data_IF_927955336353
#
_entry.id   IF_927955336353
#
_cell.length_a   1.000
_cell.length_b   1.000
_cell.length_c   1.000
_cell.angle_alpha   90.00
_cell.angle_beta   90.00
_cell.angle_gamma   90.00
#
_symmetry.space_group_name_H-M   'P 1'
#
loop_
_entity.id
_entity.type
_entity.pdbx_description
1 polymer ?
#
# COMPACT_ATOMS: atom_id res chain seq x y z
N UNK A 1 8.35 -7.66 -18.91
CA UNK A 1 7.17 -7.24 -19.10
C UNK A 1 6.57 -7.14 -17.32
N UNK A 2 7.77 -6.88 -16.78
CA UNK A 2 7.08 -6.98 -15.18
C UNK A 2 6.67 -5.18 -14.17
N UNK A 3 7.03 -4.49 -15.51
CA UNK A 3 6.77 -3.15 -15.16
C UNK A 3 5.69 -2.10 -15.38
N UNK A 4 4.47 -2.97 -16.16
CA UNK A 4 3.48 -2.31 -16.45
C UNK A 4 2.60 -2.58 -16.04
N UNK A 5 2.65 -2.60 -14.65
CA UNK A 5 2.03 -2.89 -13.19
C UNK A 5 2.62 -1.96 -12.62
N UNK A 6 1.81 -0.54 -12.25
CA UNK A 6 2.41 -0.27 -11.20
C UNK A 6 1.84 -0.65 -9.96
N UNK A 7 2.30 -0.97 -8.83
CA UNK A 7 2.18 -1.90 -7.81
C UNK A 7 1.44 -0.71 -6.64
N UNK A 8 -0.02 -0.26 -7.70
CA UNK A 8 -0.74 0.59 -6.93
C UNK A 8 -1.79 -0.01 -5.84
N UNK A 9 -1.19 -0.65 -5.03
CA UNK A 9 -1.23 -1.10 -3.83
C UNK A 9 -0.44 0.11 -3.58
N UNK A 10 -0.64 1.31 -3.11
CA UNK A 10 -0.26 2.16 -2.01
C UNK A 10 -0.28 1.49 -0.60
N UNK A 11 -0.24 0.86 -0.63
CA UNK A 11 0.05 0.00 1.03
C UNK A 11 -0.29 1.18 1.66
N UNK A 12 -1.45 2.17 2.11
CA UNK A 12 -1.92 3.07 3.30
C UNK A 12 -2.02 2.32 4.21
N UNK A 13 -1.00 1.56 4.48
CA UNK A 13 -0.96 1.20 6.24
C UNK A 13 -1.27 2.36 7.06
N UNK A 14 -2.73 2.72 7.53
CA UNK A 14 -2.88 3.47 8.13
C UNK A 14 -2.08 3.34 9.50
N UNK A 15 -1.17 4.24 9.89
CA UNK A 15 -0.12 4.37 10.51
C UNK A 15 -0.59 4.15 12.22
N UNK A 16 0.37 2.84 12.42
CA UNK A 16 0.03 2.00 13.54
C UNK A 16 -0.27 3.29 14.90
N UNK A 17 -0.84 3.27 15.63
CA UNK A 17 -1.03 4.20 16.69
C UNK A 17 0.76 4.91 17.24
N UNK A 18 1.47 4.18 17.91
CA UNK A 18 2.83 4.10 18.12
C UNK A 18 3.85 4.79 17.26
N UNK A 19 3.71 4.86 15.49
CA UNK A 19 4.19 5.59 14.24
C UNK A 19 3.08 7.12 14.46
N UNK A 20 2.21 7.19 15.21
CA UNK A 20 1.94 9.00 15.16
C UNK A 20 2.60 10.10 15.58
N UNK A 21 2.75 10.75 15.97
CA UNK A 21 3.12 11.49 17.04
C UNK A 21 3.04 11.72 18.28
N UNK A 22 1.08 11.20 18.62
CA UNK A 22 0.64 10.99 19.22
C UNK A 22 1.09 9.79 20.90
N UNK A 23 1.51 8.58 19.75
CA UNK A 23 2.07 7.55 20.24
C UNK A 23 3.61 7.27 21.45
N UNK A 24 4.59 8.05 20.33
CA UNK A 24 5.68 8.95 20.70
C UNK A 24 5.63 9.49 22.14
N UNK A 25 5.09 10.60 22.37
CA UNK A 25 5.03 11.40 22.95
C UNK A 25 3.96 10.59 24.33
N UNK A 26 2.91 10.02 24.10
CA UNK A 26 2.32 8.34 24.88
C UNK A 26 3.44 7.35 25.53
N UNK A 27 4.32 7.52 25.12
CA UNK A 27 5.81 6.17 25.25
C UNK A 27 6.52 6.98 26.54
N UNK A 28 7.11 8.46 26.02
CA UNK A 28 7.79 9.59 27.04
C UNK A 28 6.91 9.72 28.42
N UNK A 29 5.19 9.69 28.22
CA UNK A 29 4.96 10.45 29.75
C UNK A 29 4.77 8.92 30.18
N UNK A 30 4.06 8.08 29.69
CA UNK A 30 3.83 6.49 30.24
C UNK A 30 5.34 6.30 31.36
N UNK A 31 6.62 5.82 30.32
CA UNK A 31 7.70 5.92 31.54
C UNK A 31 7.79 6.53 32.48
N UNK A 32 7.95 8.22 32.31
CA UNK A 32 7.89 9.37 33.15
C UNK A 32 6.26 8.95 34.70
N UNK A 33 5.26 8.13 34.44
CA UNK A 33 4.35 8.03 35.25
C UNK A 33 4.86 6.73 35.35
N UNK A 34 5.52 6.07 35.23
CA UNK A 34 6.04 4.69 36.11
C UNK A 34 6.93 5.13 36.82
N UNK A 35 8.34 6.12 36.20
CA UNK A 35 9.22 6.73 37.10
C UNK A 35 8.95 7.00 38.57
N UNK A 36 7.51 7.93 38.53
CA UNK A 36 7.00 8.73 39.26
C UNK A 36 6.66 7.71 40.09
N UNK A 37 5.44 6.63 39.80
CA UNK A 37 4.85 6.29 40.75
C UNK A 37 6.17 4.97 41.66
N UNK A 38 7.15 4.60 40.91
CA UNK A 38 8.17 4.24 41.72
C UNK A 38 8.69 5.03 42.53
N UNK A 39 9.00 5.93 42.60
CA UNK A 39 9.71 7.16 43.40
C UNK A 39 9.03 7.59 44.43
N UNK A 40 7.46 7.44 44.14
CA UNK A 40 6.57 7.93 45.19
C UNK A 40 6.31 6.20 46.26
N UNK A 41 6.52 5.70 45.69
CA UNK A 41 6.32 3.89 46.46
C UNK A 41 7.17 3.77 47.18
N UNK A 42 8.85 4.26 46.24
CA UNK A 42 9.96 4.01 47.48
C UNK A 42 10.01 4.77 48.61
N UNK A 43 9.25 6.27 48.80
CA UNK A 43 9.30 7.22 49.71
C UNK A 43 7.95 6.86 50.57
N UNK A 44 7.44 5.84 50.27
CA UNK A 44 6.64 5.01 51.05
C UNK A 44 6.60 4.19 51.58
N UNK A 45 7.77 3.13 51.56
CA UNK A 45 8.13 2.00 51.65
C UNK A 45 8.33 2.27 53.46
N UNK A 46 8.89 3.26 53.98
CA UNK A 46 9.56 3.38 55.15
C UNK A 46 8.04 3.12 56.32
N UNK A 47 6.83 3.94 55.94
CA UNK A 47 5.76 4.41 56.35
C UNK A 47 5.24 2.94 56.18
N UNK A 48 5.20 1.95 55.39
CA UNK A 48 4.68 0.81 55.19
C UNK A 48 5.41 -0.59 56.37
N UNK A 49 6.83 0.31 56.43
CA UNK A 49 7.17 -1.14 57.30
C UNK A 49 7.26 -0.76 59.10
N UNK A 50 6.68 0.93 59.14
CA UNK A 50 5.96 1.16 60.59
C UNK A 50 4.96 0.54 60.68
N UNK A 51 3.99 0.67 59.97
CA UNK A 51 2.26 -0.40 59.87
C UNK A 51 2.44 -1.66 59.69
N UNK A 52 3.44 -2.34 60.03
CA UNK A 52 3.95 -3.89 59.74
C UNK A 52 4.24 -4.53 61.11
N UNK A 53 4.39 -3.54 62.25
CA UNK A 53 4.99 -4.30 63.34
C UNK A 53 3.08 -4.55 64.18
N UNK A 54 2.32 -4.35 63.48
CA UNK A 54 1.04 -4.67 64.03
C UNK A 54 0.53 -5.49 63.23
N UNK A 55 0.55 -6.93 63.89
CA UNK A 55 0.35 -7.93 63.07
C UNK A 55 -0.98 -8.11 62.64
N UNK A 56 -2.03 -7.76 62.66
CA UNK A 56 -2.84 -7.35 62.62
C UNK A 56 -3.20 -6.68 61.25
N UNK A 57 -2.90 -5.88 61.27
CA UNK A 57 -2.50 -4.66 59.84
C UNK A 57 -1.42 -5.21 58.90
N UNK A 58 -0.26 -5.72 58.65
CA UNK A 58 0.09 -6.71 58.30
C UNK A 58 -0.43 -7.65 57.31
N UNK A 59 -1.13 -8.72 58.06
CA UNK A 59 -2.14 -9.56 57.44
C UNK A 59 -3.12 -8.48 56.35
N UNK A 60 -3.67 -7.61 56.68
CA UNK A 60 -4.34 -6.66 55.81
C UNK A 60 -4.00 -6.56 54.69
N UNK A 61 -2.66 -5.78 54.71
CA UNK A 61 -1.95 -5.39 53.79
C UNK A 61 -1.16 -6.33 53.17
N UNK A 62 -1.10 -7.90 53.40
CA UNK A 62 -0.23 -8.62 52.68
C UNK A 62 -1.86 -9.30 51.63
N UNK A 63 -2.98 -9.24 52.45
CA UNK A 63 -3.67 -9.61 51.58
C UNK A 63 -4.40 -8.75 50.58
N UNK A 64 -4.52 -7.13 50.89
CA UNK A 64 -4.55 -6.24 49.99
C UNK A 64 -3.41 -6.33 48.65
N UNK A 65 -2.17 -6.51 48.74
CA UNK A 65 -0.96 -6.86 47.96
C UNK A 65 -1.37 -8.20 46.76
N UNK A 66 -2.00 -9.05 47.53
CA UNK A 66 -2.19 -10.37 46.80
C UNK A 66 -3.45 -9.88 46.15
N UNK A 67 -4.45 -9.59 46.66
CA UNK A 67 -5.81 -8.67 45.67
C UNK A 67 -4.89 -8.18 44.71
N UNK A 68 -4.44 -7.15 44.81
CA UNK A 68 -3.95 -6.22 43.70
C UNK A 68 -3.10 -6.93 42.38
N UNK A 69 -2.31 -8.04 42.85
CA UNK A 69 -1.57 -8.95 42.21
C UNK A 69 -2.66 -9.78 41.12
N UNK A 70 -3.77 -10.61 42.06
CA UNK A 70 -4.64 -10.87 41.24
C UNK A 70 -5.38 -10.17 39.77
N UNK A 71 -5.69 -9.12 39.95
CA UNK A 71 -6.12 -7.84 39.18
C UNK A 71 -5.14 -7.48 38.07
N UNK A 72 -3.90 -7.13 38.40
CA UNK A 72 -2.69 -6.71 37.34
C UNK A 72 -2.79 -7.91 36.59
N UNK A 73 -3.02 -9.43 37.04
CA UNK A 73 -2.67 -10.53 36.44
C UNK A 73 -3.80 -10.90 35.43
N UNK A 74 -4.95 -9.95 35.45
CA UNK A 74 -6.34 -10.29 34.12
C UNK A 74 -5.66 -9.36 33.26
N UNK A 75 -6.28 -10.00 31.97
CA UNK A 75 -5.95 -9.38 30.84
C UNK A 75 -6.92 -8.43 30.45
N UNK A 76 -8.14 -8.27 30.88
CA UNK A 76 -8.88 -7.39 31.02
C UNK A 76 -8.75 -6.19 31.60
N UNK A 77 -7.72 -6.27 32.70
CA UNK A 77 -7.25 -4.86 33.35
C UNK A 77 -6.58 -4.23 32.26
N UNK A 78 -5.52 -4.72 31.67
CA UNK A 78 -4.23 -4.16 30.56
C UNK A 78 -5.27 -3.85 29.67
N UNK A 79 -6.52 -4.68 29.02
CA UNK A 79 -6.91 -3.80 27.92
C UNK A 79 -7.87 -2.62 28.19
N UNK A 80 -8.77 -2.85 29.70
CA UNK A 80 -9.05 -1.33 29.73
C UNK A 80 -7.74 -0.39 29.94
N UNK A 81 -7.25 -0.94 30.79
CA UNK A 81 -5.87 0.51 30.59
C UNK A 81 -5.16 1.43 30.17
N UNK A 82 -5.30 0.04 28.73
CA UNK A 82 -4.66 0.58 27.34
C UNK A 82 -5.52 1.57 26.63
N UNK A 83 -7.15 1.39 26.94
CA UNK A 83 -8.26 1.91 26.37
C UNK A 83 -8.10 3.00 26.79
N UNK A 84 -8.20 3.23 28.03
CA UNK A 84 -8.24 4.20 28.95
C UNK A 84 -6.67 5.50 28.65
N UNK A 85 -5.78 4.85 29.06
CA UNK A 85 -4.85 5.78 27.91
C UNK A 85 -4.71 6.32 26.92
N UNK A 86 -4.89 5.18 25.72
CA UNK A 86 -5.17 5.72 24.62
C UNK A 86 -6.19 6.93 24.15
N UNK A 87 -7.14 6.89 24.85
CA UNK A 87 -8.30 7.71 24.94
C UNK A 87 -7.67 9.48 25.33
N UNK A 88 -7.38 8.99 26.85
CA UNK A 88 -6.64 10.20 27.13
C UNK A 88 -5.31 10.94 26.15
N UNK A 89 -4.44 9.44 25.84
CA UNK A 89 -3.67 10.35 25.16
C UNK A 89 -4.10 11.15 23.93
N UNK A 90 -4.85 10.41 23.34
CA UNK A 90 -5.19 11.06 21.97
C UNK A 90 -6.18 12.62 22.27
N UNK A 91 -6.64 13.10 23.94
CA UNK A 91 -7.37 14.27 23.85
C UNK A 91 -5.86 15.39 24.30
N UNK A 92 -5.06 14.97 24.47
CA UNK A 92 -3.83 15.75 25.32
C UNK A 92 -2.57 16.23 23.94
N UNK A 93 -2.86 15.17 23.13
CA UNK A 93 -2.15 15.11 21.77
C UNK A 93 -2.89 15.82 20.88
N UNK A 94 -4.40 16.64 21.31
CA UNK A 94 -5.26 17.07 20.67
C UNK A 94 -4.63 18.73 20.84
N UNK A 95 -4.34 18.83 21.99
CA UNK A 95 -4.39 20.29 22.51
C UNK A 95 -2.93 20.65 22.03
N UNK A 96 -1.73 19.77 22.06
CA UNK A 96 -0.23 19.55 22.23
C UNK A 96 0.36 19.78 20.68
N UNK A 97 0.00 18.77 19.63
CA UNK A 97 0.15 18.15 18.96
C UNK A 97 -1.23 19.21 17.85
N UNK A 98 -0.15 20.45 17.12
CA UNK A 98 -0.66 21.16 16.00
C UNK A 98 -1.27 20.33 14.77
N UNK A 99 -1.71 19.42 14.80
CA UNK A 99 -2.74 18.60 13.63
C UNK A 99 -3.48 20.17 12.99
N UNK A 100 -2.66 20.90 12.43
CA UNK A 100 -3.19 21.65 11.64
C UNK A 100 -3.50 21.18 10.78
N UNK A 101 -5.20 20.94 10.46
CA UNK A 101 -6.27 20.32 9.25
C UNK A 101 -6.10 20.92 7.94
N UNK A 102 -5.99 22.11 7.88
CA UNK A 102 -5.42 22.59 6.34
C UNK A 102 -4.14 21.98 6.14
N UNK A 103 -3.11 21.81 6.77
CA UNK A 103 -1.48 21.34 6.42
C UNK A 103 -1.79 19.98 5.81
N UNK A 104 -3.05 19.19 6.14
CA UNK A 104 -2.94 17.47 6.15
C UNK A 104 -4.15 17.70 4.53
N UNK A 105 -4.66 18.32 4.66
CA UNK A 105 -5.70 18.47 3.66
C UNK A 105 -4.94 19.29 2.39
N UNK A 106 -3.93 20.01 2.51
CA UNK A 106 -3.35 20.48 1.59
C UNK A 106 -1.97 19.22 0.78
N UNK A 107 -1.58 19.01 1.62
CA UNK A 107 -0.89 17.60 1.24
C UNK A 107 -1.49 16.78 0.68
N UNK A 108 -2.87 16.30 0.91
CA UNK A 108 -3.91 15.43 0.18
C UNK A 108 -4.21 16.13 -1.28
N UNK A 109 -4.77 17.42 -1.50
CA UNK A 109 -4.83 17.70 -2.76
C UNK A 109 -3.41 18.03 -3.40
N UNK A 110 -2.06 18.00 -2.64
CA UNK A 110 -1.03 18.33 -3.54
C UNK A 110 -0.85 16.55 -3.39
N UNK A 111 -1.34 16.07 -3.36
CA UNK A 111 -0.92 14.43 -3.72
C UNK A 111 -1.67 13.92 -4.98
N UNK A 112 -2.96 14.26 -4.50
CA UNK A 112 -4.25 14.14 -5.85
C UNK A 112 -3.29 14.73 -7.42
N UNK A 113 -2.82 16.26 -7.04
CA UNK A 113 -2.44 16.67 -8.35
C UNK A 113 -1.64 15.82 -8.90
N UNK A 114 0.22 15.81 -8.08
CA UNK A 114 0.48 14.52 -8.07
C UNK A 114 0.08 13.38 -9.10
N UNK A 115 -0.78 12.85 -8.59
CA UNK A 115 -1.25 11.72 -8.97
C UNK A 115 -1.79 12.03 -10.74
N UNK A 116 -2.46 13.09 -10.95
CA UNK A 116 -2.79 13.81 -12.40
C UNK A 116 -1.46 13.46 -12.86
N UNK A 117 -1.13 14.52 -12.72
CA UNK A 117 0.04 14.42 -13.67
C UNK A 117 0.89 13.10 -13.96
N UNK A 118 1.02 12.01 -12.87
CA UNK A 118 1.82 10.84 -13.39
C UNK A 118 0.67 10.24 -13.73
N UNK A 119 -0.48 10.07 -13.77
CA UNK A 119 -1.59 9.44 -14.78
C UNK A 119 -1.57 9.94 -16.09
N UNK A 120 -1.23 11.28 -16.59
CA UNK A 120 -1.44 12.24 -17.74
C UNK A 120 0.05 11.36 -18.35
N UNK A 121 1.05 11.18 -17.78
CA UNK A 121 2.77 10.67 -18.14
C UNK A 121 2.21 8.98 -18.62
N UNK A 122 1.68 8.14 -17.53
CA UNK A 122 0.96 6.75 -17.94
C UNK A 122 -0.04 6.51 -19.20
N UNK A 123 -0.73 7.66 -19.68
CA UNK A 123 -1.52 7.63 -20.49
C UNK A 123 -0.92 8.10 -21.97
N UNK A 124 0.03 9.17 -21.81
CA UNK A 124 1.13 8.81 -22.99
C UNK A 124 1.96 7.84 -23.51
N UNK A 125 2.14 7.43 -22.76
CA UNK A 125 3.08 5.69 -22.49
C UNK A 125 2.50 4.78 -22.91
N UNK A 126 1.15 4.71 -22.48
CA UNK A 126 -0.02 3.85 -22.99
C UNK A 126 -0.35 3.69 -24.93
N UNK A 127 -0.74 5.01 -25.00
CA UNK A 127 -0.59 5.74 -26.42
C UNK A 127 0.86 5.23 -27.13
N UNK A 128 1.87 5.71 -26.44
CA UNK A 128 3.13 5.23 -27.25
C UNK A 128 2.82 3.46 -27.58
N UNK A 129 3.05 2.62 -26.46
CA UNK A 129 2.51 1.34 -27.25
C UNK A 129 1.96 0.80 -27.42
N UNK A 130 0.26 1.35 -27.69
CA UNK A 130 -0.56 1.20 -28.66
C UNK A 130 0.23 1.73 -29.84
N UNK A 131 0.45 1.99 -30.36
CA UNK A 131 1.23 2.90 -31.54
C UNK A 131 2.33 1.87 -32.00
N UNK A 132 3.02 0.97 -31.61
CA UNK A 132 4.53 0.61 -31.27
C UNK A 132 3.47 -1.14 -32.15
N UNK A 133 2.49 -1.30 -31.25
CA UNK A 133 1.69 -2.42 -31.83
C UNK A 133 1.16 -2.67 -32.68
N UNK A 134 0.78 -1.72 -33.18
CA UNK A 134 -0.02 -1.41 -34.60
C UNK A 134 1.03 -1.20 -35.73
N UNK A 135 1.99 -0.87 -35.09
CA UNK A 135 3.21 -0.37 -36.17
C UNK A 135 4.13 -2.00 -36.45
N UNK A 136 4.31 -2.97 -35.45
CA UNK A 136 4.75 -4.24 -35.60
C UNK A 136 3.91 -5.38 -36.13
N UNK A 137 2.03 -5.08 -36.12
CA UNK A 137 1.33 -5.88 -36.53
C UNK A 137 1.51 -5.88 -38.22
N UNK A 138 1.69 -4.21 -38.77
CA UNK A 138 1.43 -3.56 -40.05
C UNK A 138 3.22 -4.31 -40.44
N UNK A 139 3.98 -4.29 -39.77
CA UNK A 139 5.59 -4.84 -40.06
C UNK A 139 5.43 -6.19 -40.86
N UNK A 140 4.34 -7.22 -39.63
CA UNK A 140 4.38 -8.54 -39.62
C UNK A 140 3.26 -9.21 -40.77
N UNK A 141 2.27 -7.96 -41.34
CA UNK A 141 1.37 -8.29 -42.59
C UNK A 141 2.44 -8.32 -43.52
N UNK A 142 3.12 -7.03 -43.37
CA UNK A 142 3.80 -6.95 -44.95
C UNK A 142 4.92 -8.32 -45.12
N UNK A 143 5.23 -8.76 -43.90
CA UNK A 143 6.10 -10.09 -44.22
C UNK A 143 5.31 -11.24 -44.43
N UNK A 144 4.16 -11.55 -44.12
CA UNK A 144 3.30 -12.04 -44.37
C UNK A 144 2.79 -12.53 -45.71
N UNK A 145 2.60 -10.97 -46.51
CA UNK A 145 2.24 -10.90 -47.46
C UNK A 145 3.36 -11.01 -48.45
N UNK A 146 4.33 -10.45 -48.13
CA UNK A 146 5.41 -10.98 -49.34
C UNK A 146 6.55 -12.68 -48.90
N UNK A 147 6.00 -13.51 -48.20
CA UNK A 147 6.25 -14.78 -47.72
C UNK A 147 5.13 -15.78 -48.88
N UNK A 148 3.47 -14.84 -48.59
CA UNK A 148 2.80 -15.23 -49.49
C UNK A 148 2.98 -15.61 -50.97
N UNK A 149 3.10 -14.22 -50.83
CA UNK A 149 3.79 -14.04 -52.56
C UNK A 149 4.92 -14.78 -53.33
N UNK A 150 6.03 -15.34 -52.57
CA UNK A 150 7.08 -15.84 -52.69
C UNK A 150 6.95 -17.37 -52.60
N UNK A 151 6.04 -17.49 -51.87
CA UNK A 151 5.28 -19.43 -51.87
C UNK A 151 4.61 -19.49 -52.99
N UNK A 152 3.82 -18.43 -53.81
CA UNK A 152 2.89 -18.48 -54.73
C UNK A 152 3.97 -18.67 -56.34
N UNK A 153 4.70 -18.22 -55.97
CA UNK A 153 5.32 -17.89 -57.59
C UNK A 153 6.48 -19.38 -57.47
N UNK A 154 6.88 -19.55 -55.70
CA UNK A 154 7.85 -20.90 -55.97
C UNK A 154 7.07 -22.40 -56.53
N UNK A 155 5.54 -22.06 -55.84
CA UNK A 155 4.20 -22.99 -56.34
C UNK A 155 4.01 -23.12 -57.86
N UNK A 156 4.61 -22.43 -58.50
CA UNK A 156 4.35 -21.76 -59.92
C UNK A 156 5.64 -22.81 -60.31
N UNK A 157 6.96 -22.34 -60.03
CA UNK A 157 8.10 -23.02 -60.23
C UNK A 157 8.26 -24.27 -60.16
N UNK A 158 7.39 -25.27 -59.46
CA UNK A 158 7.83 -26.59 -58.84
C UNK A 158 8.56 -26.70 -57.83
N UNK A 159 9.33 -25.35 -56.48
CA UNK A 159 10.02 -25.95 -55.57
C UNK A 159 9.40 -25.72 -54.54
N UNK A 160 8.79 -27.11 -54.49
CA UNK A 160 7.84 -27.22 -52.81
C UNK A 160 8.55 -26.90 -51.65
N UNK A 161 9.97 -27.53 -51.13
CA UNK A 161 10.60 -27.18 -50.58
C UNK A 161 10.19 -25.88 -50.21
N UNK A 162 10.63 -24.86 -51.11
CA UNK A 162 10.39 -22.99 -50.79
C UNK A 162 8.92 -22.88 -51.00
N UNK A 163 8.35 -23.22 -50.99
CA UNK A 163 7.04 -23.04 -50.72
C UNK A 163 6.12 -23.75 -49.05
N UNK A 164 6.93 -24.91 -48.83
CA UNK A 164 6.88 -25.30 -47.44
C UNK A 164 6.90 -24.07 -46.49
N UNK A 165 8.63 -23.56 -46.33
CA UNK A 165 8.92 -22.70 -45.66
C UNK A 165 8.45 -21.47 -45.69
N UNK A 166 8.27 -20.70 -46.64
CA UNK A 166 7.23 -19.27 -46.86
C UNK A 166 5.88 -19.71 -46.37
N UNK A 167 5.31 -20.50 -46.43
CA UNK A 167 3.85 -20.78 -45.83
C UNK A 167 3.89 -21.06 -44.55
N UNK A 168 5.05 -22.00 -43.55
CA UNK A 168 5.32 -21.84 -42.37
C UNK A 168 5.95 -20.50 -41.98
N UNK A 169 6.45 -19.34 -42.55
CA UNK A 169 6.68 -18.15 -42.09
C UNK A 169 5.63 -17.25 -42.09
N UNK A 170 4.99 -17.29 -43.01
CA UNK A 170 3.69 -16.68 -43.08
C UNK A 170 2.69 -16.96 -41.98
N UNK A 171 2.74 -18.23 -41.56
CA UNK A 171 1.68 -18.83 -40.56
C UNK A 171 2.03 -18.31 -39.03
N UNK A 172 3.24 -18.32 -38.91
CA UNK A 172 4.32 -17.84 -38.01
C UNK A 172 3.63 -16.16 -37.69
N UNK A 173 4.17 -15.26 -38.92
CA UNK A 173 3.70 -13.93 -38.85
C UNK A 173 2.45 -13.89 -38.50
N UNK A 174 1.54 -14.88 -39.03
CA UNK A 174 -0.55 -14.54 -38.91
C UNK A 174 -0.77 -14.86 -37.41
N UNK A 175 0.44 -15.61 -36.86
CA UNK A 175 -0.04 -16.10 -34.98
C UNK A 175 0.57 -15.06 -34.02
N UNK A 176 1.57 -14.59 -34.62
CA UNK A 176 2.18 -13.11 -34.15
C UNK A 176 1.11 -12.38 -34.10
N UNK A 177 0.39 -11.94 -35.02
CA UNK A 177 -0.31 -11.18 -35.27
C UNK A 177 -1.84 -11.33 -34.39
N UNK A 178 -2.10 -12.57 -34.51
CA UNK A 178 -3.17 -12.86 -33.62
C UNK A 178 -2.82 -12.39 -31.88
N UNK A 179 -1.82 -12.60 -31.73
CA UNK A 179 -1.28 -12.15 -30.05
C UNK A 179 -1.60 -10.76 -30.28
N UNK A 180 -0.82 -9.97 -31.24
CA UNK A 180 -0.30 -8.69 -30.96
C UNK A 180 -2.16 -7.78 -31.00
N UNK A 181 -2.89 -8.24 -31.52
CA UNK A 181 -4.24 -7.53 -31.45
C UNK A 181 -5.04 -7.84 -30.44
N UNK A 182 -4.93 -9.01 -29.67
CA UNK A 182 -5.38 -9.12 -28.46
C UNK A 182 -4.77 -8.18 -27.37
N UNK A 183 -3.33 -8.22 -27.81
CA UNK A 183 -2.61 -7.43 -26.75
C UNK A 183 -2.79 -5.47 -26.90
N UNK A 184 -3.34 -5.34 -28.57
CA UNK A 184 -3.93 -4.46 -28.51
C UNK A 184 -5.37 -3.50 -28.25
N UNK A 185 -5.88 -4.78 -28.23
CA UNK A 185 -7.44 -4.49 -27.72
C UNK A 185 -7.38 -4.35 -26.19
N UNK A 186 -7.01 -4.94 -25.17
CA UNK A 186 -6.52 -4.57 -23.96
C UNK A 186 -5.87 -3.53 -23.49
N UNK A 187 -4.62 -2.79 -24.95
CA UNK A 187 -4.18 -1.25 -24.42
C UNK A 187 -5.24 -0.09 -24.29
N UNK A 188 -6.30 -0.35 -25.75
CA UNK A 188 -7.18 0.54 -25.77
C UNK A 188 -8.51 0.62 -24.92
N UNK A 189 -8.72 -0.68 -24.38
CA UNK A 189 -9.63 -0.64 -22.88
C UNK A 189 -9.18 -0.02 -21.83
N UNK A 190 -7.59 -0.22 -21.78
CA UNK A 190 -7.19 0.26 -20.67
C UNK A 190 -7.18 2.20 -20.99
N UNK A 191 -6.50 2.20 -22.10
CA UNK A 191 -6.41 3.70 -22.51
C UNK A 191 -8.07 4.37 -22.32
N UNK A 192 -9.14 3.84 -23.12
CA UNK A 192 -10.05 4.42 -22.77
C UNK A 192 -10.73 4.47 -21.09
N UNK A 193 -10.19 3.70 -20.49
CA UNK A 193 -10.73 3.97 -19.29
C UNK A 193 -9.70 4.85 -18.55
N UNK A 194 -8.50 5.09 -18.08
CA UNK A 194 -7.51 6.01 -17.86
C UNK A 194 -7.69 7.73 -18.47
N UNK A 195 -8.48 7.21 -19.87
CA UNK A 195 -9.05 8.53 -20.22
C UNK A 195 -10.10 8.94 -19.23
N UNK A 196 -10.97 8.01 -19.25
CA UNK A 196 -12.23 8.60 -18.90
C UNK A 196 -12.45 8.70 -16.91
N UNK A 197 -11.03 8.17 -16.30
CA UNK A 197 -10.89 8.86 -14.84
C UNK A 197 -10.39 10.04 -14.87
N UNK A 198 -9.59 10.33 -15.79
CA UNK A 198 -8.77 11.62 -16.47
C UNK A 198 -9.98 12.92 -15.84
N UNK A 199 -10.63 12.54 -17.00
CA UNK A 199 -12.09 13.55 -17.42
C UNK A 199 -12.65 13.84 -15.88
N UNK A 200 -12.98 12.52 -15.55
CA UNK A 200 -13.64 12.89 -14.03
C UNK A 200 -13.18 13.57 -13.36
N UNK A 201 -11.86 13.27 -12.94
CA UNK A 201 -10.98 13.61 -12.20
C UNK A 201 -10.66 14.75 -12.16
N UNK A 202 -10.26 15.67 -13.52
CA UNK A 202 -10.61 16.91 -14.02
C UNK A 202 -11.61 18.11 -13.58
N UNK A 203 -12.47 17.17 -13.27
CA UNK A 203 -13.81 17.98 -13.10
C UNK A 203 -14.37 18.08 -12.05
N UNK A 204 -13.34 17.36 -10.38
CA UNK A 204 -13.44 17.23 -8.93
C UNK A 204 -12.27 18.00 -8.78
#
# INVERSE_FOLDING_TARGET
>A
MNDLIPNSTGNYKPKTFWERPEGVTGQIVGVSLIAGAGYLLYKLLPAIIELLENTLVAGALAAGVIAMLYVFTDRRFWRLGSYLYQSAMRKITQVFVEIDPIGIMRTYVSELERKLVHMNGRIARLAGMIRACQEEIKKNEGIKNASLMMAREARKAGKTLVVAEESRQAGRMQEANVTYQDLLSKMQLLYNVLVKYQEISNFL
#
